data_IF_944117820644
#
_entry.id   IF_944117820644
#
_cell.length_a   1.000
_cell.length_b   1.000
_cell.length_c   1.000
_cell.angle_alpha   90.00
_cell.angle_beta   90.00
_cell.angle_gamma   90.00
#
_symmetry.space_group_name_H-M   'P 1'
#
loop_
_entity.id
_entity.type
_entity.pdbx_description
1 polymer ?
#
# COMPACT_ATOMS: atom_id res chain seq x y z
N UNK A 1 -3.32 -15.14 4.75
CA UNK A 1 -3.07 -14.08 3.83
C UNK A 1 -4.73 -13.41 3.38
N UNK A 2 -5.59 -12.48 3.99
CA UNK A 2 -6.60 -12.25 2.91
C UNK A 2 -6.69 -12.22 1.58
N UNK A 3 -7.54 -12.24 0.96
CA UNK A 3 -7.48 -12.40 -0.37
C UNK A 3 -7.45 -10.83 -1.71
N UNK A 4 -7.48 -9.84 -0.53
CA UNK A 4 -7.80 -8.70 -0.92
C UNK A 4 -6.38 -7.85 -0.35
N UNK A 5 -5.61 -6.86 -0.57
CA UNK A 5 -4.83 -6.25 -0.41
C UNK A 5 -4.91 -5.14 -1.30
N UNK A 6 -4.73 -4.13 -0.19
CA UNK A 6 -4.32 -2.56 -0.29
C UNK A 6 -2.56 -1.92 0.08
N UNK A 7 -2.39 -1.45 -1.30
CA UNK A 7 -0.84 -0.65 -1.49
C UNK A 7 -0.87 0.51 -1.81
N UNK A 8 -0.28 1.52 -1.02
CA UNK A 8 -0.65 2.74 -1.25
C UNK A 8 1.11 3.61 -1.04
N UNK A 9 1.48 4.25 -2.22
CA UNK A 9 3.10 4.12 -1.63
C UNK A 9 3.12 5.69 -1.17
N UNK A 10 4.02 6.01 -0.32
CA UNK A 10 4.17 7.49 0.63
C UNK A 10 4.74 8.15 -0.33
N UNK A 11 4.51 9.73 -1.23
CA UNK A 11 5.33 10.66 -1.27
C UNK A 11 4.93 12.03 -0.13
N UNK A 12 5.85 12.56 0.22
CA UNK A 12 5.98 13.54 1.57
C UNK A 12 5.66 14.55 0.94
N UNK A 13 6.12 15.05 -0.28
CA UNK A 13 5.91 16.34 -0.85
C UNK A 13 4.42 16.68 -1.40
N UNK A 14 3.58 17.39 -1.04
CA UNK A 14 2.46 17.41 -1.74
C UNK A 14 1.81 18.46 -2.67
N UNK A 15 1.15 18.69 -3.32
CA UNK A 15 0.67 19.75 -4.06
C UNK A 15 -0.58 20.88 -3.58
N UNK A 16 0.23 22.06 -2.93
CA UNK A 16 -0.79 22.77 -2.15
C UNK A 16 -1.98 23.29 -2.53
N UNK A 17 -2.00 23.29 -4.43
CA UNK A 17 -3.07 24.38 -5.07
C UNK A 17 -4.13 23.20 -5.11
N UNK A 18 -3.65 21.90 -5.67
CA UNK A 18 -4.20 20.59 -5.85
C UNK A 18 -4.93 20.31 -4.43
N UNK A 19 -4.83 20.41 -3.69
CA UNK A 19 -5.14 20.21 -2.36
C UNK A 19 -6.49 21.13 -2.19
N UNK A 20 -5.48 22.11 -1.59
CA UNK A 20 -7.17 23.19 -1.63
C UNK A 20 -8.49 23.41 -2.35
N UNK A 21 -8.08 22.71 -3.34
CA UNK A 21 -9.57 22.86 -4.69
C UNK A 21 -9.60 21.29 -4.90
N UNK A 22 -9.16 20.17 -4.27
CA UNK A 22 -9.72 18.46 -4.34
C UNK A 22 -10.72 18.46 -4.78
N UNK A 23 -11.59 19.15 -3.78
CA UNK A 23 -13.18 18.42 -3.48
C UNK A 23 -13.87 18.98 -4.86
N UNK A 24 -13.14 20.11 -5.41
CA UNK A 24 -14.13 20.46 -6.83
C UNK A 24 -13.54 19.80 -8.15
N UNK A 25 -11.71 19.66 -7.89
CA UNK A 25 -11.30 18.56 -8.60
C UNK A 25 -11.89 17.31 -8.51
N UNK A 26 -12.27 16.49 -7.61
CA UNK A 26 -13.08 15.27 -7.79
C UNK A 26 -14.02 15.22 -8.05
N UNK A 27 -15.49 15.85 -8.34
CA UNK A 27 -16.69 15.87 -9.21
C UNK A 27 -16.47 15.09 -10.55
N UNK A 28 -15.80 15.06 -11.00
CA UNK A 28 -15.99 14.48 -12.68
C UNK A 28 -15.74 12.67 -12.28
N UNK A 29 -14.84 12.41 -11.47
CA UNK A 29 -14.94 11.09 -10.99
C UNK A 29 -15.89 10.88 -9.68
N UNK A 30 -16.19 11.50 -9.13
CA UNK A 30 -17.67 11.36 -8.29
C UNK A 30 -18.69 11.10 -9.01
N UNK A 31 -19.29 11.84 -10.16
CA UNK A 31 -20.03 11.23 -11.20
C UNK A 31 -20.40 9.80 -11.57
N UNK A 32 -19.07 9.57 -12.19
CA UNK A 32 -18.98 8.94 -13.14
C UNK A 32 -18.92 7.44 -11.62
N UNK A 33 -18.90 8.08 -10.82
CA UNK A 33 -18.78 6.99 -9.45
C UNK A 33 -19.91 6.76 -9.00
N UNK A 34 -20.93 7.27 -9.10
CA UNK A 34 -22.15 7.15 -8.79
C UNK A 34 -23.11 6.33 -9.77
N UNK A 35 -22.58 6.54 -11.17
CA UNK A 35 -23.51 5.66 -12.43
C UNK A 35 -22.77 4.40 -12.25
N UNK A 36 -21.32 3.99 -11.83
CA UNK A 36 -20.94 2.83 -11.99
C UNK A 36 -20.95 2.35 -10.73
N UNK A 37 -21.21 2.63 -9.84
CA UNK A 37 -22.04 2.71 -8.23
C UNK A 37 -23.40 1.87 -8.80
N UNK A 38 -24.06 2.61 -9.16
CA UNK A 38 -25.50 1.54 -9.42
C UNK A 38 -25.33 0.87 -10.23
N UNK A 39 -24.67 0.70 -11.61
CA UNK A 39 -24.67 -0.43 -12.01
C UNK A 39 -23.70 -1.62 -11.28
N UNK A 40 -22.98 -1.68 -10.22
CA UNK A 40 -22.61 -2.38 -9.66
C UNK A 40 -23.51 -3.04 -8.67
N UNK A 41 -24.07 -2.19 -8.06
CA UNK A 41 -25.34 -2.32 -7.14
C UNK A 41 -26.33 -3.29 -7.79
N UNK A 42 -26.55 -3.46 -9.25
CA UNK A 42 -27.54 -3.92 -9.47
C UNK A 42 -26.73 -5.24 -10.27
N UNK A 43 -25.52 -5.01 -10.51
CA UNK A 43 -25.07 -6.55 -10.76
C UNK A 43 -24.35 -7.00 -9.52
N UNK A 44 -24.62 -6.31 -8.28
CA UNK A 44 -24.36 -7.65 -6.59
C UNK A 44 -25.57 -8.10 -6.67
N UNK A 45 -26.76 -7.45 -6.61
CA UNK A 45 -28.03 -8.19 -6.67
C UNK A 45 -28.29 -9.48 -7.65
N UNK A 46 -28.03 -9.70 -8.88
CA UNK A 46 -27.91 -10.80 -9.55
C UNK A 46 -26.99 -11.36 -9.39
N UNK A 47 -25.54 -11.11 -8.78
CA UNK A 47 -24.58 -12.05 -8.32
C UNK A 47 -25.13 -12.71 -6.99
N UNK A 48 -25.94 -12.40 -5.92
CA UNK A 48 -26.25 -12.73 -4.68
C UNK A 48 -27.26 -14.19 -5.64
N UNK A 49 -28.20 -13.89 -6.76
CA UNK A 49 -29.14 -14.79 -6.52
C UNK A 49 -28.59 -16.14 -7.33
N UNK A 50 -27.36 -15.67 -8.30
CA UNK A 50 -26.37 -16.54 -9.03
C UNK A 50 -26.06 -17.43 -7.79
N UNK A 51 -25.11 -16.73 -6.64
CA UNK A 51 -24.41 -17.34 -6.05
C UNK A 51 -25.46 -18.77 -4.73
N UNK A 52 -26.77 -18.46 -4.70
CA UNK A 52 -27.63 -19.21 -3.86
C UNK A 52 -27.92 -20.41 -5.06
N UNK A 53 -28.42 -19.97 -6.29
CA UNK A 53 -28.65 -20.93 -7.12
C UNK A 53 -27.23 -21.57 -7.75
N UNK A 54 -26.20 -21.30 -8.02
CA UNK A 54 -25.24 -21.89 -8.64
C UNK A 54 -23.97 -22.43 -7.83
N UNK A 55 -23.87 -21.11 -6.84
CA UNK A 55 -22.70 -21.66 -5.68
C UNK A 55 -21.72 -21.52 -6.09
N UNK A 56 -21.52 -20.52 -7.06
CA UNK A 56 -20.58 -19.48 -7.61
C UNK A 56 -20.81 -17.95 -8.53
N UNK A 57 -19.31 -17.50 -7.88
CA UNK A 57 -19.53 -16.23 -8.68
C UNK A 57 -19.38 -16.19 -10.12
N UNK A 58 -20.18 -15.79 -10.91
CA UNK A 58 -19.86 -15.78 -12.47
C UNK A 58 -18.91 -14.54 -12.53
N UNK A 59 -17.70 -15.12 -13.04
CA UNK A 59 -16.84 -14.19 -13.23
C UNK A 59 -16.94 -13.06 -13.81
N UNK A 60 -17.72 -12.89 -14.99
CA UNK A 60 -17.80 -11.36 -15.90
C UNK A 60 -18.72 -10.52 -14.87
N UNK A 61 -19.44 -11.16 -13.68
CA UNK A 61 -19.84 -10.20 -12.51
C UNK A 61 -18.94 -9.71 -11.62
N UNK A 62 -17.92 -10.98 -11.23
CA UNK A 62 -16.80 -10.65 -10.71
C UNK A 62 -15.85 -9.46 -10.82
N UNK A 63 -15.56 -9.45 -12.08
CA UNK A 63 -14.36 -9.06 -12.91
C UNK A 63 -15.08 -7.48 -13.10
N UNK A 64 -15.98 -7.38 -12.84
CA UNK A 64 -17.33 -6.00 -13.05
C UNK A 64 -17.02 -5.23 -11.46
N UNK A 65 -17.10 -6.00 -10.65
CA UNK A 65 -17.48 -5.50 -9.44
C UNK A 65 -15.98 -5.35 -8.65
N UNK A 66 -15.01 -6.29 -9.30
CA UNK A 66 -13.96 -5.96 -8.89
C UNK A 66 -13.33 -4.69 -9.39
N UNK A 67 -13.58 -4.35 -10.76
CA UNK A 67 -13.37 -3.17 -11.25
C UNK A 67 -13.73 -2.14 -10.31
N UNK A 68 -14.89 -2.40 -10.06
CA UNK A 68 -15.57 -1.08 -9.13
C UNK A 68 -15.32 -0.79 -8.12
N UNK A 69 -14.50 -1.81 -7.09
CA UNK A 69 -13.62 -1.93 -5.63
C UNK A 69 -12.31 -1.02 -6.43
N UNK A 70 -11.81 -1.23 -7.50
CA UNK A 70 -10.19 -0.31 -7.41
C UNK A 70 -10.91 0.93 -8.00
N UNK A 71 -11.82 1.04 -8.70
CA UNK A 71 -11.84 2.36 -9.07
C UNK A 71 -12.21 3.11 -7.80
N UNK A 72 -12.99 2.81 -6.96
CA UNK A 72 -14.17 3.69 -5.86
C UNK A 72 -12.90 3.98 -4.77
N UNK A 73 -11.86 2.81 -4.78
CA UNK A 73 -10.59 2.67 -3.42
C UNK A 73 -9.70 3.78 -4.14
N UNK A 74 -9.31 3.94 -5.63
CA UNK A 74 -8.57 5.26 -6.58
C UNK A 74 -9.15 6.28 -6.00
N UNK A 75 -10.74 6.52 -6.19
CA UNK A 75 -10.80 7.62 -6.06
C UNK A 75 -11.27 8.34 -4.39
N UNK A 76 -11.41 7.43 -3.34
CA UNK A 76 -11.51 7.93 -2.09
C UNK A 76 -9.69 7.88 -1.85
N UNK A 77 -8.63 7.51 -1.80
CA UNK A 77 -7.39 7.57 -1.40
C UNK A 77 -7.09 9.41 -2.03
N UNK A 78 -8.02 9.33 -3.70
CA UNK A 78 -7.83 10.39 -4.60
C UNK A 78 -8.16 11.71 -3.16
N UNK A 79 -9.41 11.50 -2.94
CA UNK A 79 -10.37 12.59 -1.96
C UNK A 79 -9.40 12.44 -1.02
N UNK A 80 -9.06 11.85 -0.14
CA UNK A 80 -9.02 11.27 1.14
C UNK A 80 -7.07 12.09 1.16
N UNK A 81 -6.85 12.49 0.47
CA UNK A 81 -5.08 12.85 0.40
C UNK A 81 -4.33 12.00 0.26
N UNK A 82 -4.47 10.93 -0.37
CA UNK A 82 -3.35 9.74 -0.07
C UNK A 82 -2.55 9.54 -1.00
N UNK A 83 -2.73 10.13 -2.24
CA UNK A 83 -2.24 10.68 -3.40
C UNK A 83 -2.28 11.55 -4.36
N UNK A 84 -1.70 12.47 -4.92
CA UNK A 84 -2.07 13.72 -5.73
C UNK A 84 -2.14 13.22 -7.16
N UNK A 85 -2.20 12.06 -7.36
CA UNK A 85 -1.78 11.23 -9.06
C UNK A 85 -3.36 10.84 -8.74
N UNK A 86 -3.53 11.88 -10.34
CA UNK A 86 -5.22 11.73 -10.80
C UNK A 86 -5.67 9.95 -11.05
N UNK A 87 -6.71 9.60 -10.31
CA UNK A 87 -7.55 8.50 -10.49
C UNK A 87 -7.28 8.51 -12.03
N UNK A 88 -6.70 6.70 -12.45
CA UNK A 88 -7.54 6.71 -13.96
C UNK A 88 -8.68 6.28 -14.54
N UNK A 89 -9.36 6.64 -15.10
CA UNK A 89 -10.51 5.66 -15.42
C UNK A 89 -10.81 4.39 -15.63
N UNK A 90 -9.75 3.86 -15.92
CA UNK A 90 -9.59 2.41 -16.07
C UNK A 90 -10.28 1.51 -14.70
N UNK A 91 -10.76 -0.01 -14.78
CA UNK A 91 -11.46 -0.48 -14.13
C UNK A 91 -10.93 -1.62 -13.93
N UNK A 92 -9.16 -1.62 -14.38
CA UNK A 92 -7.81 -2.71 -14.29
C UNK A 92 -7.47 -2.50 -13.37
N UNK A 93 -6.34 -3.46 -13.30
CA UNK A 93 -5.29 -3.40 -12.38
C UNK A 93 -4.51 -2.06 -13.03
N UNK A 94 -3.85 -1.27 -12.18
CA UNK A 94 -3.21 -0.25 -12.83
C UNK A 94 -1.82 -0.18 -11.78
N UNK A 95 -0.64 -1.02 -12.04
CA UNK A 95 1.11 -0.77 -11.41
C UNK A 95 1.24 0.26 -11.04
N UNK A 96 0.96 0.71 -12.73
CA UNK A 96 1.68 2.42 -12.37
C UNK A 96 1.46 2.98 -11.24
N UNK A 97 -0.16 3.18 -11.20
CA UNK A 97 -0.60 3.79 -10.21
C UNK A 97 -0.16 3.72 -8.92
N UNK A 98 -0.23 4.99 -7.62
CA UNK A 98 0.35 4.74 -6.31
C UNK A 98 -0.39 3.92 -5.38
N UNK A 99 -1.90 3.99 -6.09
CA UNK A 99 -2.82 3.02 -5.09
C UNK A 99 -3.78 1.91 -5.70
N UNK A 100 -3.01 0.94 -4.77
CA UNK A 100 -3.10 -0.59 -5.88
C UNK A 100 -4.53 -1.69 -4.84
N UNK A 101 -5.17 -1.92 -5.44
CA UNK A 101 -5.95 -3.06 -4.73
C UNK A 101 -5.89 -4.10 -5.69
N UNK A 102 -5.25 -5.25 -4.84
CA UNK A 102 -4.88 -6.63 -5.75
C UNK A 102 -6.18 -7.89 -5.17
N UNK A 103 -6.46 -8.40 -6.16
CA UNK A 103 -7.92 -8.74 -6.12
C UNK A 103 -7.43 -10.09 -6.29
N UNK A 104 -8.01 -11.39 -5.32
CA UNK A 104 -7.04 -12.44 -5.97
C UNK A 104 -8.93 -13.43 -6.91
N UNK A 105 -8.36 -14.51 -7.48
CA UNK A 105 -9.41 -14.71 -8.16
C UNK A 105 -10.96 -15.11 -7.47
N UNK A 106 -11.22 -15.56 -8.14
CA UNK A 106 -13.40 -16.02 -7.52
C UNK A 106 -12.62 -17.37 -7.01
N UNK A 107 -13.39 -17.76 -5.65
CA UNK A 107 -13.44 -19.01 -5.11
C UNK A 107 -14.20 -19.98 -6.38
N UNK A 108 -13.69 -21.12 -6.03
CA UNK A 108 -14.54 -22.31 -7.38
C UNK A 108 -15.96 -22.60 -6.77
N UNK A 109 -16.21 -22.51 -5.56
CA UNK A 109 -17.33 -22.52 -5.03
C UNK A 109 -17.40 -21.84 -3.36
N UNK A 110 -18.49 -20.98 -3.69
CA UNK A 110 -19.14 -20.45 -1.82
C UNK A 110 -20.00 -20.90 -1.34
N UNK A 111 -19.83 -20.50 -0.33
CA UNK A 111 -21.30 -21.26 0.76
C UNK A 111 -22.49 -20.48 0.14
N UNK A 112 -23.24 -21.18 0.06
CA UNK A 112 -25.01 -20.64 -0.41
C UNK A 112 -25.54 -20.27 0.60
N UNK A 113 -25.06 -20.86 2.18
CA UNK A 113 -26.02 -20.46 3.51
C UNK A 113 -25.71 -19.01 3.82
N UNK A 114 -23.97 -18.91 3.79
CA UNK A 114 -22.76 -17.60 3.93
C UNK A 114 -23.87 -16.35 3.00
N UNK A 115 -23.81 -16.94 1.84
CA UNK A 115 -24.31 -15.55 0.92
C UNK A 115 -25.86 -15.69 0.94
N UNK A 116 -26.55 -16.34 1.74
CA UNK A 116 -28.50 -15.78 1.88
C UNK A 116 -28.31 -15.33 3.06
N UNK A 117 -27.30 -15.54 4.09
CA UNK A 117 -27.27 -14.43 5.63
C UNK A 117 -26.18 -13.45 5.38
N UNK A 118 -25.66 -13.04 4.57
CA UNK A 118 -24.82 -12.04 3.89
C UNK A 118 -25.02 -10.82 4.75
N UNK A 119 -26.44 -10.45 4.19
CA UNK A 119 -27.07 -8.94 5.51
C UNK A 119 -27.17 -8.85 6.48
N UNK A 120 -27.42 -10.33 7.08
CA UNK A 120 -27.34 -10.05 8.47
C UNK A 120 -25.90 -10.22 9.04
N UNK A 121 -24.83 -11.20 8.43
CA UNK A 121 -23.30 -11.12 9.01
C UNK A 121 -22.61 -9.46 8.55
N UNK A 122 -23.25 -8.80 7.53
CA UNK A 122 -22.59 -7.59 7.50
C UNK A 122 -22.93 -6.60 7.98
N UNK A 123 -24.01 -6.83 9.39
CA UNK A 123 -24.47 -5.65 10.10
C UNK A 123 -23.63 -5.18 10.61
N UNK A 124 -22.67 -6.11 11.53
CA UNK A 124 -21.66 -5.75 12.63
C UNK A 124 -20.70 -4.91 11.34
N UNK A 125 -20.47 -5.25 10.24
CA UNK A 125 -19.34 -4.79 9.46
C UNK A 125 -19.69 -3.36 9.12
N UNK A 126 -21.10 -2.94 8.78
CA UNK A 126 -21.56 -1.50 8.28
C UNK A 126 -21.61 -0.16 9.80
N UNK A 127 -21.47 -1.09 10.86
CA UNK A 127 -21.05 -0.58 11.96
C UNK A 127 -19.12 0.25 11.56
N UNK A 128 -18.47 -1.14 11.86
CA UNK A 128 -16.95 -0.92 11.95
C UNK A 128 -16.71 0.11 10.46
N UNK A 129 -17.31 -0.23 9.43
CA UNK A 129 -17.31 0.60 7.92
C UNK A 129 -17.74 2.44 8.20
N UNK A 130 -18.59 2.56 9.35
CA UNK A 130 -18.91 3.65 9.36
C UNK A 130 -17.94 4.63 9.97
N UNK A 131 -17.51 3.82 11.32
CA UNK A 131 -16.25 4.38 12.15
C UNK A 131 -15.19 4.57 11.34
N UNK A 132 -14.41 3.55 10.49
CA UNK A 132 -13.21 4.11 9.46
C UNK A 132 -13.99 5.29 8.43
N UNK A 133 -15.21 5.04 8.03
CA UNK A 133 -14.99 5.83 6.84
C UNK A 133 -15.39 7.44 8.00
N UNK A 134 -15.62 7.71 8.99
CA UNK A 134 -15.24 9.07 10.34
C UNK A 134 -13.41 9.18 10.29
N UNK A 135 -13.23 8.09 10.82
CA UNK A 135 -11.37 8.01 11.05
C UNK A 135 -10.71 8.59 9.81
N UNK A 136 -11.16 8.24 8.54
CA UNK A 136 -10.49 8.40 6.61
C UNK A 136 -11.02 9.95 7.23
N UNK A 137 -12.29 10.59 7.45
CA UNK A 137 -12.66 12.21 7.28
C UNK A 137 -12.03 12.66 8.14
N UNK A 138 -11.80 12.15 9.50
CA UNK A 138 -11.01 13.58 10.30
C UNK A 138 -9.47 13.10 10.00
N UNK A 139 -8.85 12.12 9.55
CA UNK A 139 -7.64 12.65 9.07
C UNK A 139 -6.99 13.02 7.96
N UNK A 140 -8.05 12.74 7.06
CA UNK A 140 -8.08 13.89 6.08
C UNK A 140 -8.18 14.69 5.58
N UNK A 141 -8.72 15.39 7.07
CA UNK A 141 -8.74 17.37 7.52
C UNK A 141 -7.36 17.33 8.17
N UNK A 142 -6.77 16.89 8.94
CA UNK A 142 -5.56 16.87 8.92
C UNK A 142 -4.54 17.07 8.40
N UNK A 143 -4.93 16.16 7.05
CA UNK A 143 -3.89 15.85 6.20
C UNK A 143 -4.10 17.10 4.71
N UNK A 144 -5.40 17.51 5.33
CA UNK A 144 -5.24 18.76 4.65
C UNK A 144 -4.87 19.74 4.96
N UNK A 145 -4.89 20.38 6.13
CA UNK A 145 -4.48 21.40 7.04
C UNK A 145 -2.91 21.32 7.20
N UNK A 146 -2.60 20.24 7.09
CA UNK A 146 -0.95 19.72 7.10
C UNK A 146 -0.49 20.40 5.91
N UNK A 147 -0.81 19.92 4.59
CA UNK A 147 -0.36 19.95 2.82
C UNK A 147 -0.49 21.05 2.57
N UNK A 148 -1.49 21.78 3.14
CA UNK A 148 -1.94 23.57 2.62
C UNK A 148 -0.86 24.32 3.64
N UNK A 149 -0.65 24.00 5.11
CA UNK A 149 0.00 24.92 6.21
C UNK A 149 1.48 25.04 5.72
N UNK A 150 2.16 23.17 5.59
CA UNK A 150 3.59 23.12 5.42
C UNK A 150 4.31 22.64 3.82
N UNK A 151 3.23 22.16 3.28
CA UNK A 151 3.81 21.46 1.74
C UNK A 151 3.54 20.06 1.44
N UNK A 152 3.59 19.78 3.44
CA UNK A 152 4.01 18.01 3.29
C UNK A 152 2.98 16.97 3.74
N UNK A 153 2.98 15.81 3.88
CA UNK A 153 1.87 15.07 4.86
C UNK A 153 2.96 14.18 5.26
N UNK A 154 2.83 14.04 6.59
CA UNK A 154 3.86 13.37 8.03
C UNK A 154 2.88 11.82 7.64
N UNK A 155 3.86 10.69 7.47
CA UNK A 155 4.12 9.39 7.50
C UNK A 155 2.77 8.79 8.47
N UNK A 156 2.74 9.33 9.46
CA UNK A 156 1.55 8.34 9.98
C UNK A 156 0.22 8.99 10.04
N UNK A 157 -0.26 10.40 9.19
CA UNK A 157 -1.38 10.27 8.63
C UNK A 157 -1.45 9.53 7.24
N UNK A 158 -0.56 9.34 6.46
CA UNK A 158 -0.52 8.45 5.76
C UNK A 158 -0.76 7.13 5.72
N UNK A 159 -0.42 6.32 6.66
CA UNK A 159 -0.39 5.21 7.55
C UNK A 159 -1.67 4.72 7.82
N UNK A 160 -1.91 5.73 8.80
CA UNK A 160 -3.78 6.02 9.38
C UNK A 160 -4.60 6.10 8.04
N UNK A 161 -4.30 6.63 7.27
CA UNK A 161 -5.23 6.69 5.74
C UNK A 161 -5.21 5.09 5.12
N UNK A 162 -4.11 4.63 5.04
CA UNK A 162 -3.61 3.59 4.40
C UNK A 162 -4.06 2.25 4.94
N UNK A 163 -4.37 2.04 6.36
CA UNK A 163 -4.55 1.24 7.05
C UNK A 163 -6.17 1.38 6.88
N UNK A 164 -6.92 2.33 7.22
CA UNK A 164 -8.47 2.74 7.27
C UNK A 164 -8.93 2.22 5.66
N UNK A 165 -8.18 2.59 4.94
CA UNK A 165 -8.69 2.42 3.22
C UNK A 165 -8.28 0.77 3.03
N UNK A 166 -7.56 0.56 3.22
CA UNK A 166 -7.14 -1.45 3.16
C UNK A 166 -8.05 -2.08 3.94
N UNK A 167 -8.61 -1.52 5.15
CA UNK A 167 -9.58 -2.19 5.96
C UNK A 167 -11.35 -2.24 5.43
N UNK A 168 -11.39 -0.59 4.74
CA UNK A 168 -12.70 -0.73 3.95
C UNK A 168 -12.72 -1.39 2.94
N UNK A 169 -11.15 -1.61 2.08
CA UNK A 169 -11.36 -2.56 0.93
C UNK A 169 -11.99 -3.87 1.37
N UNK A 170 -10.73 -4.85 2.36
CA UNK A 170 -11.41 -5.89 2.76
C UNK A 170 -12.83 -6.11 3.08
N UNK A 171 -13.76 -4.99 3.60
CA UNK A 171 -14.55 -5.23 4.37
C UNK A 171 -16.01 -5.02 3.17
N UNK A 172 -15.58 -4.24 1.98
CA UNK A 172 -16.55 -3.98 0.97
C UNK A 172 -16.22 -5.05 0.02
N UNK A 173 -15.04 -5.70 0.30
CA UNK A 173 -15.26 -7.05 -0.70
C UNK A 173 -16.05 -8.01 -0.37
N UNK A 174 -16.21 -7.94 0.95
CA UNK A 174 -16.70 -8.85 1.53
C UNK A 174 -18.67 -8.59 1.71
N UNK A 175 -18.50 -7.57 1.58
CA UNK A 175 -19.95 -6.84 1.52
C UNK A 175 -20.53 -7.20 -0.31
N UNK A 176 -19.78 -6.65 -1.00
CA UNK A 176 -19.62 -7.79 -2.80
C UNK A 176 -19.80 -8.97 -2.61
N UNK A 177 -19.55 -9.95 -1.71
CA UNK A 177 -20.26 -10.97 -1.89
C UNK A 177 -18.67 -11.51 -2.76
N UNK A 178 -17.90 -10.85 -3.13
CA UNK A 178 -16.46 -11.51 -3.46
C UNK A 178 -15.62 -12.28 -2.65
N UNK A 179 -15.94 -12.31 -1.68
CA UNK A 179 -15.62 -13.43 -0.27
C UNK A 179 -16.23 -14.04 0.72
N UNK A 180 -15.79 -15.41 1.32
CA UNK A 180 -16.87 -15.86 2.03
C UNK A 180 -16.31 -15.45 3.63
N UNK A 181 -14.71 -15.09 3.41
CA UNK A 181 -13.91 -14.89 4.52
C UNK A 181 -14.40 -13.35 5.35
N UNK A 182 -14.60 -13.43 6.69
CA UNK A 182 -14.72 -12.25 6.97
C UNK A 182 -13.67 -11.41 7.14
N UNK A 183 -13.11 -10.06 7.07
CA UNK A 183 -11.89 -9.30 6.92
C UNK A 183 -11.56 -8.96 8.41
N UNK A 184 -10.57 -9.57 9.01
CA UNK A 184 -9.65 -9.31 9.90
C UNK A 184 -9.77 -8.07 10.26
N UNK A 185 -9.69 -7.25 11.22
CA UNK A 185 -9.36 -6.05 11.58
C UNK A 185 -7.67 -5.71 11.82
N UNK A 186 -6.61 -6.65 12.05
CA UNK A 186 -5.61 -6.75 12.58
C UNK A 186 -5.03 -6.85 11.97
N UNK A 187 -4.78 -7.73 10.76
CA UNK A 187 -3.84 -8.57 9.95
C UNK A 187 -3.16 -7.17 8.33
N UNK A 188 -2.30 -7.60 8.62
CA UNK A 188 -1.40 -7.64 7.25
C UNK A 188 -1.90 -6.47 6.38
N UNK A 189 -2.05 -5.37 6.51
CA UNK A 189 -2.00 -4.15 5.72
C UNK A 189 0.05 -3.86 5.23
N UNK A 190 0.36 -4.40 4.84
CA UNK A 190 1.81 -3.45 4.55
C UNK A 190 1.69 -2.00 4.81
N UNK A 191 1.90 -1.80 5.64
CA UNK A 191 1.77 -0.49 6.28
C UNK A 191 3.22 -0.27 5.98
N UNK A 192 3.78 0.35 4.59
CA UNK A 192 4.81 0.34 4.39
C UNK A 192 5.37 1.42 5.95
N UNK A 193 5.69 0.85 6.93
CA UNK A 193 6.01 1.74 8.45
C UNK A 193 7.63 2.28 7.29
N UNK A 194 7.53 3.91 7.27
CA UNK A 194 8.58 4.81 7.06
C UNK A 194 9.59 4.18 8.37
N UNK A 195 10.53 3.81 8.67
CA UNK A 195 11.48 4.03 9.57
C UNK A 195 11.63 4.99 9.88
N UNK A 196 11.70 5.19 11.30
CA UNK A 196 12.02 6.15 12.18
C UNK A 196 13.33 6.74 11.72
N UNK A 197 14.23 6.31 11.31
CA UNK A 197 15.61 6.89 10.59
C UNK A 197 15.38 7.34 9.34
N UNK A 198 14.45 7.74 8.82
CA UNK A 198 14.13 8.47 7.49
C UNK A 198 13.00 9.78 7.42
N UNK A 199 12.83 9.88 8.94
CA UNK A 199 11.99 11.03 9.08
C UNK A 199 12.89 12.03 8.89
N UNK A 200 12.80 13.54 8.58
CA UNK A 200 14.02 14.58 8.75
C UNK A 200 13.84 15.00 10.50
N UNK A 201 15.24 14.88 10.80
CA UNK A 201 15.34 15.23 12.18
C UNK A 201 14.85 16.77 11.68
N UNK A 202 13.67 17.32 12.99
CA UNK A 202 13.74 18.95 12.95
C UNK A 202 14.54 19.55 13.02
N UNK A 203 14.96 20.21 11.98
CA UNK A 203 16.45 21.34 12.22
C UNK A 203 16.51 22.13 13.11
N UNK A 204 17.04 22.08 14.30
CA UNK A 204 17.06 22.52 15.82
C UNK A 204 17.74 21.18 16.33
N UNK A 205 17.57 19.82 16.71
CA UNK A 205 18.11 19.19 17.54
C UNK A 205 19.40 19.11 17.58
N UNK A 206 20.23 19.27 16.91
CA UNK A 206 21.28 19.50 17.02
C UNK A 206 22.56 20.16 17.94
N UNK A 207 21.52 21.34 18.34
CA UNK A 207 22.44 22.13 19.18
C UNK A 207 21.68 21.84 20.96
N UNK A 208 21.43 21.03 21.34
CA UNK A 208 21.17 20.62 22.55
C UNK A 208 21.92 19.84 23.52
N UNK A 209 23.08 19.27 22.31
CA UNK A 209 23.70 18.05 23.28
C UNK A 209 25.30 18.50 23.86
N UNK A 210 25.45 19.64 23.09
CA UNK A 210 27.25 20.01 23.19
C UNK A 210 27.43 20.67 24.09
N UNK A 211 25.97 20.89 24.86
CA UNK A 211 26.65 21.79 26.63
C UNK A 211 26.38 21.15 27.82
N UNK A 212 26.94 19.92 28.20
CA UNK A 212 27.28 19.66 29.63
C UNK A 212 28.64 19.52 30.09
N UNK A 213 28.83 20.83 31.06
CA UNK A 213 30.26 21.00 31.80
C UNK A 213 31.37 19.85 32.46
N UNK A 214 32.33 19.41 31.66
CA UNK A 214 33.17 19.23 32.73
C UNK A 214 33.18 18.15 33.44
N UNK A 215 33.69 17.22 33.24
CA UNK A 215 35.21 16.14 34.01
C UNK A 215 36.21 15.95 33.26
N UNK A 216 37.10 16.06 34.59
CA UNK A 216 38.54 16.45 34.21
C UNK A 216 39.50 15.57 33.47
N UNK A 217 40.71 16.30 32.93
CA UNK A 217 41.77 15.39 32.41
C UNK A 217 42.28 14.35 33.04
N UNK A 218 42.75 13.55 32.60
CA UNK A 218 43.42 12.28 33.27
C UNK A 218 44.99 12.95 32.24
N UNK A 219 45.68 13.48 33.00
CA UNK A 219 47.48 13.25 32.68
C UNK A 219 47.92 12.24 31.33
N UNK A 220 48.78 12.92 30.49
CA UNK A 220 49.74 12.44 29.37
C UNK A 220 51.06 11.64 29.95
N UNK A 221 50.68 10.39 29.63
CA UNK A 221 52.50 10.02 29.89
C UNK A 221 52.84 9.94 28.56
N UNK A 222 54.26 9.65 28.14
CA UNK A 222 54.89 10.36 26.61
C UNK A 222 55.16 9.32 25.70
N UNK A 223 55.30 9.32 24.79
CA UNK A 223 55.62 8.47 23.83
C UNK A 223 56.93 7.63 23.80
N UNK A 224 57.13 6.26 23.53
CA UNK A 224 57.96 5.17 23.19
C UNK A 224 58.57 4.93 22.26
N UNK A 225 59.00 5.19 21.04
CA UNK A 225 58.74 5.03 19.88
C UNK A 225 60.10 3.92 19.50
N UNK A 226 59.98 3.48 17.94
CA UNK A 226 60.23 1.98 17.70
C UNK A 226 61.64 1.93 17.11
N UNK A 227 62.13 0.45 17.22
CA UNK A 227 63.23 0.34 16.85
C UNK A 227 63.00 -0.65 14.92
N UNK A 228 63.40 -0.07 14.23
CA UNK A 228 63.68 -0.49 12.46
C UNK A 228 64.79 -1.74 12.71
N UNK A 229 64.06 -2.83 11.78
CA UNK A 229 64.99 -3.37 10.81
C UNK A 229 64.55 -3.94 9.81
N UNK A 230 64.95 -4.04 9.06
CA UNK A 230 64.56 -4.79 7.70
C UNK A 230 65.69 -5.77 7.36
N UNK A 231 66.10 -6.45 6.01
CA UNK A 231 65.27 -6.69 4.86
C UNK A 231 65.45 -8.03 4.06
N UNK A 232 65.13 -7.97 2.76
CA UNK A 232 64.86 -8.99 2.27
C UNK A 232 64.46 -10.28 1.77
N UNK A 233 64.04 -10.81 0.81
CA UNK A 233 63.80 -11.90 0.56
C UNK A 233 62.55 -12.56 -0.58
N UNK A 234 63.29 -12.33 -2.01
CA UNK A 234 63.20 -12.74 -3.18
C UNK A 234 62.01 -13.68 -3.37
N UNK A 235 61.68 -13.96 -4.30
CA UNK A 235 61.28 -15.29 -5.61
C UNK A 235 60.05 -15.87 -5.71
N UNK A 236 59.43 -15.40 -6.69
CA UNK A 236 59.11 -15.94 -7.84
C UNK A 236 58.10 -16.79 -8.21
N UNK A 237 57.11 -16.39 -9.36
CA UNK A 237 56.49 -17.54 -10.42
C UNK A 237 55.83 -18.64 -10.12
N UNK A 238 54.34 -17.97 -10.67
CA UNK A 238 52.90 -19.10 -10.67
C UNK A 238 51.93 -18.58 -11.22
N UNK A 239 51.98 -18.45 -12.53
CA UNK A 239 50.97 -18.07 -13.49
C UNK A 239 50.44 -19.65 -13.78
N UNK A 240 48.92 -19.64 -13.31
CA UNK A 240 48.03 -20.51 -13.97
C UNK A 240 46.52 -19.91 -13.74
N UNK A 241 46.18 -19.59 -15.05
CA UNK A 241 44.98 -19.25 -15.22
C UNK A 241 43.65 -20.97 -15.58
N UNK A 242 42.36 -20.71 -15.02
CA UNK A 242 41.52 -21.78 -15.40
C UNK A 242 40.55 -21.54 -16.04
N UNK A 243 40.74 -21.38 -17.87
CA UNK A 243 39.23 -21.98 -18.49
C UNK A 243 37.98 -21.86 -18.31
N UNK A 244 37.15 -21.16 -18.74
CA UNK A 244 35.86 -20.55 -18.79
C UNK A 244 34.98 -22.29 -19.20
N UNK A 245 33.47 -22.31 -18.68
CA UNK A 245 33.05 -23.69 -18.49
C UNK A 245 31.96 -23.15 -19.94
N UNK A 246 31.69 -24.09 -20.58
CA UNK A 246 31.30 -24.40 -22.07
C UNK A 246 29.64 -24.26 -21.98
N UNK A 247 29.19 -23.53 -22.25
CA UNK A 247 27.60 -23.44 -22.66
C UNK A 247 26.64 -24.94 -22.94
N UNK A 248 25.64 -25.38 -22.32
CA UNK A 248 25.46 -26.53 -22.83
C UNK A 248 24.23 -26.05 -24.17
N UNK A 249 24.46 -26.84 -25.45
CA UNK A 249 23.56 -27.13 -26.74
C UNK A 249 21.65 -27.28 -26.05
N UNK A 250 21.53 -26.16 -27.71
CA UNK A 250 20.12 -26.10 -27.85
C UNK A 250 19.67 -27.43 -28.82
N UNK A 251 18.75 -28.13 -28.43
CA UNK A 251 18.12 -29.05 -29.48
C UNK A 251 17.30 -28.49 -30.89
N UNK A 252 16.86 -28.86 -31.87
CA UNK A 252 16.69 -28.58 -32.84
C UNK A 252 15.30 -28.42 -32.81
N UNK A 253 14.24 -27.37 -33.70
CA UNK A 253 13.04 -27.34 -33.66
C UNK A 253 12.49 -28.71 -34.82
N UNK A 254 11.61 -29.43 -33.81
CA UNK A 254 10.86 -30.70 -34.94
C UNK A 254 9.75 -30.07 -35.81
N UNK A 255 9.81 -30.23 -36.75
CA UNK A 255 9.01 -30.38 -38.12
C UNK A 255 7.85 -31.62 -37.96
N UNK A 256 6.51 -31.25 -37.46
CA UNK A 256 5.52 -31.91 -38.16
C UNK A 256 4.54 -31.16 -37.85
#
# INVERSE_FOLDING_TARGET
>A
MYPVSYEADYVKERNRLTTFFRLIVAIPWLFIGIFYGLAAFVVIIVAWFALIILGRYPQGMYDFVGGFLRFSMRVNAFVSLQTDAWPPFGFSEEPTYPVRVKIAPPAARQSRLKALFRLILAIPLFFMLSIFSYLIQYVAIAAWATIVFRGYQPAGIHNALAFSNGWIARASSYIYLMRDEYPPVGDEVPVEVVPPAQLPRPAGATAAVAAAPGTPSAESLPAESPPESGPAGQSATGEVTPDAPEAPDEPPPDTR
#
